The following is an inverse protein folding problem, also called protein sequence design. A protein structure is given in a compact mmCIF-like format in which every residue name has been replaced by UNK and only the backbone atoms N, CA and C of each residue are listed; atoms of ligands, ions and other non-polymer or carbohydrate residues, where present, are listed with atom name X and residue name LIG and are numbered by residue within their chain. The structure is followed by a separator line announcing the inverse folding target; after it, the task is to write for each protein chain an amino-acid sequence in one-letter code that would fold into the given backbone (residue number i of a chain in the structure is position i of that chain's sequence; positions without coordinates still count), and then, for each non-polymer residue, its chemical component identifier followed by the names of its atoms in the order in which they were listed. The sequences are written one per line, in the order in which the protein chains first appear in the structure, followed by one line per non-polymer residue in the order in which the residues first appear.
data_IF_327461145001
#
_entry.id   IF_327461145001
#
_cell.length_a   1.000
_cell.length_b   1.000
_cell.length_c   1.000
_cell.angle_alpha   90.00
_cell.angle_beta   90.00
_cell.angle_gamma   90.00
#
_symmetry.space_group_name_H-M   'P 1'
#
loop_
_entity.id
_entity.type
_entity.pdbx_description
1 polymer ?
#
# COMPACT_ATOMS: atom_id res chain seq x y z
N UNK A 1 -18.42 -27.59 26.04
CA UNK A 1 -18.36 -26.06 25.69
C UNK A 1 -17.59 -26.44 24.27
N UNK A 2 -18.30 -26.09 22.85
CA UNK A 2 -17.57 -26.45 21.47
C UNK A 2 -16.91 -25.55 21.22
N UNK A 3 -17.98 -23.91 21.27
CA UNK A 3 -17.65 -22.48 21.29
C UNK A 3 -16.04 -22.06 21.34
N UNK A 4 -15.87 -22.46 22.50
CA UNK A 4 -14.23 -22.27 23.20
C UNK A 4 -13.29 -22.56 21.73
N UNK A 5 -13.27 -23.52 21.60
CA UNK A 5 -12.51 -24.05 20.27
C UNK A 5 -12.68 -22.96 18.96
N UNK A 6 -13.08 -22.09 18.89
CA UNK A 6 -13.48 -21.30 18.13
C UNK A 6 -13.45 -19.64 18.29
N UNK A 7 -12.74 -19.51 19.62
CA UNK A 7 -12.64 -18.05 20.14
C UNK A 7 -11.35 -17.91 20.50
N UNK A 8 -11.20 -16.60 19.64
CA UNK A 8 -9.22 -16.41 20.28
C UNK A 8 -9.26 -14.99 21.10
N UNK A 9 -8.03 -14.64 21.90
CA UNK A 9 -8.12 -13.83 22.45
C UNK A 9 -8.55 -12.43 21.51
N UNK A 10 -9.16 -11.24 22.22
CA UNK A 10 -8.91 -10.02 21.18
C UNK A 10 -7.05 -9.51 21.38
N UNK A 11 -6.35 -9.73 22.70
CA UNK A 11 -5.08 -9.02 22.86
C UNK A 11 -4.52 -9.84 21.39
N UNK A 12 -4.64 -11.21 21.06
CA UNK A 12 -3.88 -11.88 19.97
C UNK A 12 -4.05 -11.61 18.98
N UNK A 13 -5.59 -10.89 18.47
CA UNK A 13 -6.37 -10.52 17.23
C UNK A 13 -5.04 -9.46 16.83
N UNK A 14 -4.95 -8.52 18.10
CA UNK A 14 -4.68 -6.81 18.16
C UNK A 14 -3.14 -6.75 17.59
N UNK A 15 -2.22 -7.87 18.88
CA UNK A 15 -1.12 -7.80 18.77
C UNK A 15 -0.34 -8.65 17.25
N UNK A 16 -1.10 -8.94 16.88
CA UNK A 16 -1.04 -9.83 15.40
C UNK A 16 -1.35 -9.03 14.07
N UNK A 17 -2.56 -8.29 14.13
CA UNK A 17 -2.68 -6.93 13.38
C UNK A 17 -1.86 -6.05 13.20
N UNK A 18 -1.14 -5.62 14.42
CA UNK A 18 -0.31 -4.29 14.53
C UNK A 18 0.90 -4.70 13.77
N UNK A 19 1.73 -6.40 14.24
CA UNK A 19 2.53 -6.78 13.14
C UNK A 19 2.80 -6.74 11.65
N UNK A 20 1.31 -7.16 11.71
CA UNK A 20 0.89 -6.99 10.03
C UNK A 20 1.08 -5.50 9.64
N UNK A 21 0.04 -4.64 10.17
CA UNK A 21 0.50 -3.11 9.93
C UNK A 21 1.59 -2.37 9.45
N UNK A 22 2.42 -3.09 10.31
CA UNK A 22 4.08 -2.67 10.56
C UNK A 22 5.10 -2.85 9.38
N UNK A 23 4.76 -4.38 9.48
CA UNK A 23 5.53 -5.29 7.99
C UNK A 23 5.27 -4.58 6.72
N UNK A 24 3.71 -4.11 6.63
CA UNK A 24 3.27 -3.88 5.48
C UNK A 24 3.98 -2.21 4.83
N UNK A 25 3.88 -1.15 6.65
CA UNK A 25 4.49 0.04 6.17
C UNK A 25 6.05 0.00 5.53
N UNK A 26 7.12 -1.26 6.54
CA UNK A 26 8.37 -1.27 6.08
C UNK A 26 8.64 -1.64 4.84
N UNK A 27 7.98 -2.83 4.41
CA UNK A 27 7.81 -2.82 2.97
C UNK A 27 7.76 -2.07 1.86
N UNK A 28 6.78 -1.00 2.02
CA UNK A 28 6.10 0.20 1.29
C UNK A 28 7.12 1.29 1.73
N UNK A 29 7.90 1.54 2.20
CA UNK A 29 8.46 2.42 2.50
C UNK A 29 9.96 2.08 1.81
N UNK A 30 10.77 0.80 2.24
CA UNK A 30 11.77 0.53 1.26
C UNK A 30 11.54 0.18 0.04
N UNK A 31 10.34 0.03 -0.50
CA UNK A 31 10.00 0.21 -1.97
C UNK A 31 9.81 1.23 -2.51
N UNK A 32 9.35 2.36 -1.80
CA UNK A 32 9.47 3.82 -1.92
C UNK A 32 11.04 4.43 -2.52
N UNK A 33 11.91 4.04 -1.15
CA UNK A 33 13.07 4.42 -1.40
C UNK A 33 13.77 3.58 -2.58
N UNK A 34 13.72 2.69 -3.10
CA UNK A 34 14.09 2.14 -4.21
C UNK A 34 13.54 3.09 -5.61
N UNK A 35 12.87 3.53 -5.83
CA UNK A 35 11.89 3.88 -6.61
C UNK A 35 11.51 5.24 -7.08
N UNK A 36 11.21 5.81 -5.67
CA UNK A 36 10.69 7.24 -5.62
C UNK A 36 12.13 7.68 -6.70
N UNK A 37 11.05 9.04 -7.34
CA UNK A 37 11.83 10.09 -8.56
C UNK A 37 12.63 9.39 -9.59
N UNK A 38 12.36 8.07 -9.60
CA UNK A 38 12.57 7.28 -10.92
C UNK A 38 11.51 7.05 -11.92
N UNK A 39 12.09 6.97 -13.08
CA UNK A 39 10.89 6.90 -14.45
C UNK A 39 10.67 5.46 -14.24
N UNK A 40 9.86 4.61 -13.44
CA UNK A 40 9.24 3.67 -12.69
C UNK A 40 7.98 3.61 -12.36
N UNK A 41 6.76 3.23 -12.86
CA UNK A 41 5.59 2.69 -12.62
C UNK A 41 5.39 1.48 -12.16
N UNK A 42 4.95 1.29 -10.87
CA UNK A 42 4.01 -0.50 -10.51
C UNK A 42 2.78 -0.73 -10.72
N UNK A 43 2.87 -1.78 -11.11
CA UNK A 43 1.38 -2.60 -11.58
C UNK A 43 0.46 -2.59 -9.89
N UNK A 44 -1.24 -1.88 -10.19
CA UNK A 44 -1.34 -2.05 -8.89
C UNK A 44 -1.90 -3.39 -8.25
N UNK A 45 -1.91 -4.24 -9.52
CA UNK A 45 -2.92 -5.54 -9.15
C UNK A 45 -1.24 -5.95 -7.89
N UNK A 46 -0.19 -5.36 -8.49
CA UNK A 46 1.08 -6.43 -7.62
C UNK A 46 1.34 -5.65 -6.46
N UNK A 47 1.09 -4.34 -6.30
CA UNK A 47 0.84 -3.78 -5.18
C UNK A 47 -0.26 -4.21 -4.23
N UNK A 48 -1.46 -4.71 -4.60
CA UNK A 48 -2.33 -5.18 -4.43
C UNK A 48 -1.80 -6.43 -2.97
N UNK A 49 -1.41 -7.40 -3.96
CA UNK A 49 -0.87 -8.42 -3.28
C UNK A 49 0.54 -8.43 -2.39
N UNK A 50 1.13 -7.73 -3.05
CA UNK A 50 2.41 -7.24 -1.99
C UNK A 50 2.64 -6.68 -0.63
N UNK A 51 1.29 -5.75 -0.76
CA UNK A 51 0.99 -4.55 0.39
C UNK A 51 -0.03 -5.92 1.20
N UNK A 52 -0.88 -6.83 0.38
CA UNK A 52 -2.61 -7.15 1.10
C UNK A 52 -3.27 -6.00 1.35
N UNK A 53 -3.59 -5.14 0.53
CA UNK A 53 -4.28 -4.25 0.54
C UNK A 53 -6.11 -4.92 -0.15
N UNK A 54 -6.85 -4.26 -0.64
CA UNK A 54 -8.09 -4.51 -0.84
C UNK A 54 -7.80 -5.06 -1.90
N UNK A 55 -8.71 -5.98 -2.46
CA UNK A 55 -9.01 -6.37 -3.75
C UNK A 55 -9.38 -5.44 -4.82
N UNK A 56 -10.39 -4.42 -4.25
CA UNK A 56 -11.00 -3.53 -5.08
C UNK A 56 -10.09 -2.07 -5.66
N UNK A 57 -9.68 -2.18 -7.05
CA UNK A 57 -8.77 -1.17 -7.29
C UNK A 57 -8.98 0.45 -6.38
N UNK A 58 -10.67 0.69 -6.22
CA UNK A 58 -10.48 2.10 -5.95
C UNK A 58 -10.87 2.04 -3.95
N UNK A 59 -10.30 1.20 -3.42
CA UNK A 59 -10.51 1.04 -1.98
C UNK A 59 -8.78 0.42 -1.67
N UNK A 60 -8.45 0.15 -2.87
CA UNK A 60 -6.49 -0.07 -2.65
C UNK A 60 -5.84 1.32 -2.80
N UNK A 61 -6.61 1.64 -4.02
CA UNK A 61 -6.02 3.43 -3.72
C UNK A 61 -5.85 4.04 -2.65
N UNK A 62 -7.57 3.75 -2.08
CA UNK A 62 -7.37 4.81 -0.79
C UNK A 62 -6.97 3.82 0.57
N UNK A 63 -6.68 2.73 0.36
CA UNK A 63 -5.44 2.36 1.76
C UNK A 63 -4.44 2.68 1.33
N UNK A 64 -3.78 2.95 -0.36
CA UNK A 64 -2.35 3.21 -0.19
C UNK A 64 -2.09 4.59 -0.10
N UNK A 65 -3.48 5.79 -0.33
CA UNK A 65 -3.33 7.16 -0.08
C UNK A 65 -3.36 7.26 1.32
N UNK A 66 -4.09 6.53 2.12
CA UNK A 66 -3.54 6.51 3.76
C UNK A 66 -2.47 6.20 4.14
N UNK A 67 -1.46 4.71 3.54
CA UNK A 67 -0.23 4.03 3.82
C UNK A 67 0.62 5.76 3.13
N UNK A 68 0.69 6.06 2.25
CA UNK A 68 1.68 7.18 1.90
C UNK A 68 1.29 8.38 2.52
N UNK A 69 0.48 8.99 2.80
CA UNK A 69 0.53 9.97 3.69
C UNK A 69 0.47 10.08 4.76
N UNK A 70 1.20 8.73 5.38
CA UNK A 70 1.98 8.53 6.77
C UNK A 70 2.82 8.81 6.57
N UNK A 71 3.87 8.84 5.67
CA UNK A 71 5.42 8.44 5.54
C UNK A 71 5.54 10.49 4.72
N UNK A 72 6.27 10.85 5.46
CA UNK A 72 6.57 12.12 5.59
C UNK A 72 7.36 12.58 3.83
N UNK A 73 7.05 13.80 3.39
CA UNK A 73 7.60 14.19 2.05
C UNK A 73 7.18 13.35 0.79
N UNK A 74 6.37 11.72 0.79
CA UNK A 74 6.29 11.20 0.09
C UNK A 74 4.26 11.54 -1.11
N UNK A 75 3.83 11.18 -2.28
CA UNK A 75 3.32 11.41 -3.26
C UNK A 75 3.32 9.97 -4.01
N UNK A 76 2.71 10.19 -4.69
CA UNK A 76 2.15 9.23 -6.01
C UNK A 76 1.27 9.88 -6.83
N UNK A 77 1.57 9.32 -8.22
CA UNK A 77 0.45 9.09 -9.37
C UNK A 77 0.04 8.15 -10.22
N UNK A 78 -1.38 7.98 -10.39
CA UNK A 78 -1.61 6.97 -10.92
C UNK A 78 -1.72 6.68 -12.48
N UNK A 79 -1.36 6.06 -13.60
CA UNK A 79 -1.37 6.29 -14.63
C UNK A 79 -2.16 5.11 -15.33
N UNK A 80 -3.04 5.32 -16.37
CA UNK A 80 -4.02 4.22 -17.19
C UNK A 80 -3.32 3.72 -18.12
N UNK A 81 -3.08 2.55 -18.41
CA UNK A 81 -2.79 2.14 -19.70
C UNK A 81 -3.62 1.67 -20.49
N UNK A 82 -3.96 2.42 -21.65
CA UNK A 82 -5.32 2.24 -22.50
C UNK A 82 -5.02 0.56 -23.38
N UNK A 83 -4.10 0.71 -23.46
CA UNK A 83 -4.00 -0.79 -24.29
C UNK A 83 -4.85 -2.01 -23.90
N UNK A 84 -4.75 -2.44 -22.00
CA UNK A 84 -4.91 -3.01 -21.40
C UNK A 84 -6.03 -2.76 -20.32
N UNK A 85 -6.27 -1.46 -20.01
CA UNK A 85 -6.99 -0.79 -18.99
C UNK A 85 -6.11 -0.93 -17.75
N UNK A 86 -4.83 -1.35 -18.03
CA UNK A 86 -4.01 -1.64 -16.38
C UNK A 86 -3.68 -0.30 -15.63
N UNK A 87 -3.74 -0.40 -14.49
CA UNK A 87 -3.62 0.98 -13.32
C UNK A 87 -2.00 0.67 -13.02
N UNK A 88 -1.45 1.91 -13.18
CA UNK A 88 0.55 2.07 -12.88
C UNK A 88 0.19 3.07 -11.51
N UNK A 89 1.42 2.63 -10.37
CA UNK A 89 1.32 3.52 -9.78
C UNK A 89 2.67 4.38 -9.47
N UNK A 90 3.07 5.45 -10.00
CA UNK A 90 4.72 5.82 -9.28
C UNK A 90 4.44 6.77 -8.33
N UNK A 91 5.55 6.80 -7.44
CA UNK A 91 5.72 7.50 -6.52
C UNK A 91 7.25 8.52 -6.50
N UNK A 92 6.88 9.73 -5.64
CA UNK A 92 7.30 11.06 -6.36
C UNK A 92 7.42 11.78 -4.99
N UNK A 93 8.34 12.30 -4.63
CA UNK A 93 8.94 13.60 -3.50
C UNK A 93 7.92 15.02 -3.79
N UNK A 94 6.97 14.82 -2.23
CA UNK A 94 5.87 15.59 -2.48
C UNK A 94 6.90 17.37 -1.93
N UNK A 95 7.30 17.74 -3.57
CA UNK A 95 8.18 19.09 -3.17
C UNK A 95 8.65 19.27 -4.30
N UNK A 96 8.47 18.55 -5.98
CA UNK A 96 9.14 19.11 -7.35
C UNK A 96 7.87 19.18 -8.09
N UNK A 97 6.96 19.90 -8.09
CA UNK A 97 6.05 20.49 -8.32
C UNK A 97 7.05 21.92 -9.15
N UNK A 98 7.77 21.43 -10.18
CA UNK A 98 8.38 22.94 -10.80
C UNK A 98 7.30 23.09 -11.46
N UNK A 99 6.94 24.36 -11.86
CA UNK A 99 5.75 25.11 -12.54
C UNK A 99 4.69 25.35 -11.72
#
# INVERSE_FOLDING_TARGET
MEWKKYSKKISELQKSNTEIDMKVRNRLDTMIEEIIDKDIAVSLDFLIDYLHLDKDKDDAIQELNLHISLIEDNDYGVIVDDNDQSVYIFFKTRGKTKE
#
